data_IF_725405167233
#
_entry.id   IF_725405167233
#
_cell.length_a   1.000
_cell.length_b   1.000
_cell.length_c   1.000
_cell.angle_alpha   90.00
_cell.angle_beta   90.00
_cell.angle_gamma   90.00
#
_symmetry.space_group_name_H-M   'P 1'
#
loop_
_entity.id
_entity.type
_entity.pdbx_description
1 polymer ?
2 polymer ?
3 polymer ?
4 non-polymer ?
5 water ?
#
loop_
_entity_poly.entity_id
_entity_poly.type
_entity_poly.pdbx_seq_one_letter_code
_entity_poly.pdbx_strand_id
1 'polydeoxyribonucleotide' '(DG)(DG)(DG)(DG)(DT)(DG)(DT)(DG)(DG)(DT)(DA)(DG)' ?
2 'polydeoxyribonucleotide' '(DC)(DA)(DT)(DC)(DG)(DC)(DT)(DA)(DC)(DC)(DA)(DC)(DA)(DC)(DC)(DC)(DC)' ?
#
# COMPACT_ATOMS: atom_id res chain seq x y z
N UNK C 3 -0.35 -14.30 -24.91
CA UNK C 3 0.97 -14.17 -24.26
C UNK C 3 1.77 -13.01 -24.88
N UNK C 4 2.11 -12.02 -24.06
CA UNK C 4 2.60 -10.72 -24.52
C UNK C 4 4.02 -10.55 -24.01
N UNK C 5 4.98 -10.55 -24.93
CA UNK C 5 6.38 -10.39 -24.55
C UNK C 5 6.70 -8.92 -24.34
N UNK C 6 7.80 -8.66 -23.63
CA UNK C 6 8.12 -7.29 -23.24
C UNK C 6 8.58 -6.43 -24.42
N UNK C 7 8.94 -7.02 -25.54
CA UNK C 7 9.20 -6.24 -26.74
C UNK C 7 7.94 -6.01 -27.57
N UNK C 8 6.79 -6.50 -27.12
CA UNK C 8 5.53 -6.28 -27.81
C UNK C 8 4.96 -4.91 -27.40
N UNK C 9 4.51 -4.09 -28.35
CA UNK C 9 3.96 -2.79 -27.96
C UNK C 9 2.82 -2.87 -26.94
N UNK C 10 2.15 -4.00 -26.80
CA UNK C 10 1.04 -4.14 -25.85
C UNK C 10 1.48 -4.57 -24.45
N UNK C 11 2.78 -4.76 -24.20
CA UNK C 11 3.22 -5.39 -22.95
C UNK C 11 2.79 -4.59 -21.73
N UNK C 12 3.08 -3.28 -21.72
CA UNK C 12 2.74 -2.44 -20.58
C UNK C 12 1.25 -2.54 -20.23
N UNK C 13 0.39 -2.51 -21.24
CA UNK C 13 -1.05 -2.59 -21.00
C UNK C 13 -1.45 -3.93 -20.40
N UNK C 14 -0.87 -5.02 -20.90
CA UNK C 14 -1.20 -6.35 -20.37
C UNK C 14 -0.65 -6.55 -18.96
N UNK C 15 0.59 -6.12 -18.74
CA UNK C 15 1.18 -6.27 -17.42
C UNK C 15 0.38 -5.52 -16.37
N UNK C 16 0.13 -4.22 -16.61
CA UNK C 16 -0.65 -3.40 -15.70
C UNK C 16 -2.09 -3.91 -15.52
N UNK C 17 -2.71 -4.48 -16.57
CA UNK C 17 -4.05 -5.04 -16.40
C UNK C 17 -4.04 -6.25 -15.46
N UNK C 18 -2.95 -7.02 -15.44
CA UNK C 18 -2.83 -8.21 -14.60
C UNK C 18 -2.24 -7.95 -13.24
N UNK C 19 -1.49 -6.87 -13.07
CA UNK C 19 -0.71 -6.64 -11.86
C UNK C 19 -1.57 -6.10 -10.73
N UNK C 20 -1.76 -6.89 -9.66
CA UNK C 20 -2.52 -6.38 -8.53
C UNK C 20 -1.79 -5.25 -7.81
N UNK C 21 -0.45 -5.23 -7.84
CA UNK C 21 0.25 -4.13 -7.20
C UNK C 21 0.10 -2.84 -8.00
N UNK C 22 0.16 -2.94 -9.34
CA UNK C 22 -0.16 -1.78 -10.16
C UNK C 22 -1.59 -1.31 -9.88
N UNK C 23 -2.56 -2.22 -9.90
CA UNK C 23 -3.94 -1.84 -9.63
C UNK C 23 -4.07 -1.12 -8.28
N UNK C 24 -3.42 -1.62 -7.24
CA UNK C 24 -3.54 -1.01 -5.93
C UNK C 24 -2.98 0.41 -5.94
N UNK C 25 -1.85 0.61 -6.60
CA UNK C 25 -1.23 1.93 -6.67
C UNK C 25 -2.12 2.91 -7.42
N UNK C 26 -2.62 2.50 -8.59
CA UNK C 26 -3.43 3.41 -9.39
C UNK C 26 -4.75 3.76 -8.69
N UNK C 27 -5.36 2.74 -8.05
CA UNK C 27 -6.60 2.94 -7.28
C UNK C 27 -6.32 3.94 -6.15
N UNK C 28 -5.17 3.81 -5.50
CA UNK C 28 -4.78 4.72 -4.43
C UNK C 28 -4.59 6.15 -4.95
N UNK C 29 -3.86 6.30 -6.05
CA UNK C 29 -3.65 7.64 -6.62
C UNK C 29 -4.98 8.26 -7.04
N UNK C 30 -5.86 7.44 -7.62
CA UNK C 30 -7.16 7.96 -8.05
C UNK C 30 -8.00 8.47 -6.87
N UNK C 31 -7.94 7.76 -5.74
CA UNK C 31 -8.68 8.20 -4.56
C UNK C 31 -8.11 9.51 -4.02
N UNK C 32 -6.78 9.66 -4.08
CA UNK C 32 -6.18 10.88 -3.57
C UNK C 32 -6.51 12.08 -4.46
N UNK C 33 -6.48 11.88 -5.79
CA UNK C 33 -6.90 12.96 -6.69
C UNK C 33 -8.38 13.30 -6.50
N UNK C 34 -9.21 12.28 -6.33
CA UNK C 34 -10.63 12.52 -6.13
C UNK C 34 -10.87 13.36 -4.89
N UNK C 35 -10.18 13.03 -3.79
CA UNK C 35 -10.25 13.83 -2.58
C UNK C 35 -9.86 15.28 -2.86
N UNK C 36 -8.77 15.49 -3.60
CA UNK C 36 -8.34 16.84 -3.89
C UNK C 36 -9.40 17.59 -4.69
N UNK C 37 -9.95 16.94 -5.71
CA UNK C 37 -10.92 17.61 -6.56
C UNK C 37 -12.24 17.88 -5.85
N UNK C 38 -12.51 17.18 -4.76
CA UNK C 38 -13.70 17.44 -3.97
C UNK C 38 -13.48 18.48 -2.89
N UNK C 39 -12.23 18.70 -2.48
CA UNK C 39 -11.93 19.66 -1.42
C UNK C 39 -11.23 20.91 -1.95
N UNK C 40 -11.33 21.16 -3.25
CA UNK C 40 -10.71 22.34 -3.84
C UNK C 40 -11.24 23.63 -3.23
N UNK C 41 -12.38 23.58 -2.57
CA UNK C 41 -12.97 24.75 -1.92
C UNK C 41 -13.09 24.60 -0.41
N UNK C 42 -13.36 23.40 0.10
CA UNK C 42 -13.56 23.21 1.53
C UNK C 42 -12.28 23.45 2.32
N UNK C 43 -12.46 23.92 3.55
CA UNK C 43 -11.40 23.85 4.56
C UNK C 43 -11.89 22.98 5.70
N UNK C 44 -12.38 21.77 5.35
CA UNK C 44 -12.89 20.73 6.24
C UNK C 44 -11.79 20.13 7.15
N UNK C 45 -10.63 20.80 7.17
CA UNK C 45 -9.45 20.40 7.93
C UNK C 45 -9.75 20.26 9.42
N UNK C 46 -8.91 19.50 10.08
CA UNK C 46 -8.84 19.46 11.53
C UNK C 46 -7.92 20.57 11.98
N UNK C 47 -8.27 21.25 13.05
CA UNK C 47 -7.43 22.31 13.58
C UNK C 47 -6.97 21.97 14.99
N UNK C 48 -6.06 22.78 15.50
CA UNK C 48 -5.56 22.62 16.87
C UNK C 48 -6.68 22.69 17.90
N UNK C 49 -7.74 23.42 17.62
CA UNK C 49 -8.82 23.57 18.59
C UNK C 49 -9.69 22.34 18.69
N UNK C 50 -9.59 21.44 17.72
CA UNK C 50 -10.50 20.30 17.61
C UNK C 50 -9.99 19.14 18.44
N UNK C 51 -10.85 18.61 19.31
CA UNK C 51 -10.63 17.28 19.88
C UNK C 51 -11.32 16.29 18.95
N UNK C 52 -10.65 15.16 18.69
CA UNK C 52 -11.13 14.25 17.65
C UNK C 52 -10.94 12.80 18.05
N UNK C 53 -11.75 11.95 17.45
CA UNK C 53 -11.63 10.50 17.57
C UNK C 53 -11.37 9.93 16.18
N UNK C 54 -10.47 8.95 16.12
CA UNK C 54 -10.07 8.30 14.88
C UNK C 54 -10.81 6.99 14.74
N UNK C 55 -11.49 6.80 13.62
CA UNK C 55 -12.03 5.48 13.26
C UNK C 55 -11.25 4.99 12.05
N UNK C 56 -10.41 3.99 12.25
CA UNK C 56 -9.56 3.46 11.19
C UNK C 56 -10.16 2.15 10.67
N UNK C 57 -10.58 2.14 9.42
CA UNK C 57 -11.47 1.11 8.88
C UNK C 57 -10.77 0.36 7.75
N UNK C 58 -10.95 -0.96 7.72
CA UNK C 58 -10.27 -1.78 6.72
C UNK C 58 -11.07 -3.06 6.44
N UNK C 59 -11.25 -3.39 5.16
CA UNK C 59 -11.89 -4.65 4.82
C UNK C 59 -11.05 -5.82 5.35
N UNK C 60 -11.76 -6.85 5.76
CA UNK C 60 -11.08 -8.11 6.14
C UNK C 60 -10.75 -8.88 4.87
N UNK C 61 -9.48 -9.28 4.69
CA UNK C 61 -8.93 -10.13 3.62
C UNK C 61 -9.66 -9.78 2.33
N UNK C 62 -9.37 -8.58 1.83
CA UNK C 62 -10.27 -7.88 0.91
C UNK C 62 -10.43 -8.64 -0.41
N UNK C 63 -9.31 -8.85 -1.13
CA UNK C 63 -9.41 -9.56 -2.41
C UNK C 63 -10.06 -10.93 -2.26
N UNK C 64 -9.71 -11.67 -1.19
CA UNK C 64 -10.28 -13.00 -1.04
C UNK C 64 -11.78 -12.95 -0.81
N UNK C 65 -12.23 -12.01 0.01
CA UNK C 65 -13.66 -11.83 0.25
C UNK C 65 -14.40 -11.49 -1.05
N UNK C 66 -13.90 -10.48 -1.78
CA UNK C 66 -14.58 -10.07 -2.99
C UNK C 66 -14.50 -11.15 -4.06
N UNK C 67 -13.32 -11.78 -4.22
CA UNK C 67 -13.19 -12.86 -5.19
C UNK C 67 -14.14 -13.99 -4.87
N UNK C 68 -14.43 -14.21 -3.60
CA UNK C 68 -15.37 -15.26 -3.25
C UNK C 68 -16.79 -14.82 -3.56
N UNK C 69 -17.18 -13.61 -3.12
CA UNK C 69 -18.55 -13.14 -3.33
C UNK C 69 -18.90 -13.10 -4.81
N UNK C 70 -17.92 -12.83 -5.68
CA UNK C 70 -18.11 -12.73 -7.12
C UNK C 70 -17.53 -13.93 -7.88
N UNK C 71 -17.31 -15.05 -7.21
CA UNK C 71 -16.66 -16.18 -7.88
C UNK C 71 -17.53 -16.73 -9.00
N UNK C 72 -16.89 -17.34 -9.99
CA UNK C 72 -17.61 -17.97 -11.09
C UNK C 72 -18.27 -19.26 -10.61
N UNK C 73 -19.15 -19.81 -11.46
CA UNK C 73 -19.91 -21.01 -11.13
C UNK C 73 -19.02 -22.24 -10.96
N UNK C 74 -17.82 -22.25 -11.56
CA UNK C 74 -16.85 -23.32 -11.33
C UNK C 74 -16.47 -23.45 -9.86
N UNK C 75 -16.63 -22.38 -9.08
CA UNK C 75 -16.32 -22.37 -7.65
C UNK C 75 -17.57 -22.22 -6.78
N UNK C 76 -18.74 -22.56 -7.34
CA UNK C 76 -20.00 -22.39 -6.63
C UNK C 76 -20.00 -23.06 -5.26
N UNK C 77 -19.45 -24.26 -5.17
CA UNK C 77 -19.53 -25.03 -3.93
C UNK C 77 -18.48 -24.65 -2.90
N UNK C 78 -17.55 -23.77 -3.23
CA UNK C 78 -16.53 -23.37 -2.27
C UNK C 78 -17.15 -22.60 -1.11
N UNK C 79 -16.65 -22.85 0.11
CA UNK C 79 -17.28 -22.37 1.34
C UNK C 79 -16.31 -21.45 2.10
N UNK C 80 -16.63 -20.15 2.16
CA UNK C 80 -15.67 -19.18 2.67
C UNK C 80 -15.33 -19.37 4.14
N UNK C 81 -16.22 -20.02 4.90
CA UNK C 81 -15.98 -20.25 6.31
C UNK C 81 -15.25 -21.56 6.59
N UNK C 82 -15.21 -22.49 5.62
CA UNK C 82 -14.66 -23.82 5.83
C UNK C 82 -13.38 -24.09 5.09
N UNK C 83 -13.21 -23.50 3.91
CA UNK C 83 -12.15 -23.79 2.98
C UNK C 83 -11.04 -22.75 3.05
N UNK C 84 -9.79 -23.21 2.89
CA UNK C 84 -8.67 -22.28 2.75
C UNK C 84 -8.66 -21.71 1.33
N UNK C 85 -8.76 -20.38 1.23
CA UNK C 85 -8.97 -19.67 -0.02
C UNK C 85 -7.87 -18.64 -0.20
N UNK C 86 -7.25 -18.64 -1.38
CA UNK C 86 -6.29 -17.61 -1.79
C UNK C 86 -6.74 -17.02 -3.11
N UNK C 87 -6.27 -15.80 -3.39
CA UNK C 87 -6.38 -15.17 -4.70
C UNK C 87 -4.97 -15.11 -5.29
N UNK C 88 -4.83 -15.61 -6.51
CA UNK C 88 -3.56 -15.55 -7.23
C UNK C 88 -3.79 -15.89 -8.70
N UNK C 89 -2.77 -15.65 -9.51
CA UNK C 89 -2.80 -15.97 -10.95
C UNK C 89 -2.49 -17.44 -11.22
N UNK C 90 -1.49 -18.01 -10.55
CA UNK C 90 -0.96 -19.31 -10.95
C UNK C 90 -0.98 -20.41 -9.92
N UNK C 91 -0.06 -21.39 -10.07
CA UNK C 91 -0.05 -22.61 -9.26
C UNK C 91 1.24 -22.84 -8.49
N UNK C 92 2.30 -22.09 -8.78
CA UNK C 92 3.59 -22.41 -8.18
C UNK C 92 4.24 -21.19 -7.55
N UNK C 93 5.12 -20.53 -8.28
CA UNK C 93 5.75 -19.33 -7.73
C UNK C 93 4.92 -18.09 -8.04
N UNK C 94 3.66 -18.15 -7.63
CA UNK C 94 2.69 -17.09 -7.86
C UNK C 94 2.28 -16.51 -6.51
N UNK C 95 2.30 -15.18 -6.40
CA UNK C 95 2.00 -14.53 -5.12
C UNK C 95 0.56 -14.81 -4.69
N UNK C 96 0.38 -15.10 -3.40
CA UNK C 96 -0.95 -15.07 -2.79
C UNK C 96 -1.28 -13.62 -2.50
N UNK C 97 -2.26 -13.06 -3.22
CA UNK C 97 -2.58 -11.64 -3.03
C UNK C 97 -3.42 -11.39 -1.79
N UNK C 98 -4.24 -12.37 -1.41
CA UNK C 98 -5.07 -12.30 -0.22
C UNK C 98 -5.39 -13.75 0.17
N UNK C 99 -5.59 -13.97 1.47
CA UNK C 99 -6.00 -15.29 1.93
C UNK C 99 -7.06 -15.15 3.01
N UNK C 100 -8.00 -16.08 3.05
CA UNK C 100 -9.06 -15.96 4.03
C UNK C 100 -8.55 -16.50 5.37
N UNK C 101 -9.37 -16.34 6.42
CA UNK C 101 -8.85 -16.69 7.74
C UNK C 101 -8.79 -18.19 7.97
N UNK C 102 -9.54 -18.98 7.20
CA UNK C 102 -9.27 -20.41 7.16
C UNK C 102 -7.82 -20.68 6.75
N UNK C 103 -7.41 -20.13 5.59
CA UNK C 103 -6.02 -20.27 5.16
C UNK C 103 -5.05 -19.77 6.22
N UNK C 104 -5.32 -18.60 6.79
CA UNK C 104 -4.36 -18.04 7.73
C UNK C 104 -4.20 -18.92 8.96
N UNK C 105 -5.23 -19.69 9.30
CA UNK C 105 -5.16 -20.54 10.47
C UNK C 105 -4.09 -21.61 10.34
N UNK C 106 -3.63 -21.85 9.12
CA UNK C 106 -2.55 -22.79 8.83
C UNK C 106 -1.20 -22.10 8.68
N UNK C 107 -1.11 -20.81 8.96
CA UNK C 107 0.12 -20.08 8.80
C UNK C 107 0.37 -19.51 7.42
N UNK C 108 -0.61 -19.57 6.52
CA UNK C 108 -0.51 -18.91 5.23
C UNK C 108 -0.62 -17.41 5.44
N UNK C 109 0.15 -16.64 4.69
CA UNK C 109 0.10 -15.19 4.77
C UNK C 109 0.15 -14.60 3.37
N UNK C 110 -0.27 -13.36 3.28
CA UNK C 110 -0.19 -12.62 2.03
C UNK C 110 1.25 -12.53 1.56
N UNK C 111 1.45 -12.62 0.25
CA UNK C 111 2.79 -12.54 -0.33
C UNK C 111 3.51 -13.88 -0.40
N UNK C 112 3.01 -14.88 0.30
CA UNK C 112 3.47 -16.25 0.13
C UNK C 112 3.29 -16.71 -1.31
N UNK C 113 4.19 -17.57 -1.77
CA UNK C 113 3.96 -18.27 -3.03
C UNK C 113 3.03 -19.45 -2.79
N UNK C 114 2.21 -19.76 -3.80
CA UNK C 114 1.26 -20.86 -3.70
C UNK C 114 1.98 -22.15 -3.36
N UNK C 115 3.15 -22.36 -3.97
CA UNK C 115 3.98 -23.53 -3.68
C UNK C 115 4.25 -23.68 -2.19
N UNK C 116 4.65 -22.59 -1.52
CA UNK C 116 4.90 -22.70 -0.09
C UNK C 116 3.59 -22.89 0.69
N UNK C 117 2.51 -22.23 0.26
CA UNK C 117 1.25 -22.35 1.01
C UNK C 117 0.71 -23.77 1.02
N UNK C 118 0.89 -24.50 -0.06
CA UNK C 118 0.35 -25.85 -0.17
C UNK C 118 0.99 -26.82 0.82
N UNK C 119 2.25 -26.57 1.20
CA UNK C 119 2.92 -27.44 2.16
C UNK C 119 2.40 -27.24 3.58
N UNK C 120 1.76 -26.12 3.85
CA UNK C 120 1.25 -25.79 5.18
C UNK C 120 -0.05 -26.48 5.49
N UNK C 121 -0.73 -27.03 4.49
CA UNK C 121 -2.00 -27.70 4.75
C UNK C 121 -1.73 -29.15 5.16
N UNK C 122 -2.54 -29.69 6.08
CA UNK C 122 -2.42 -31.11 6.40
C UNK C 122 -3.01 -31.95 5.28
N UNK C 123 -2.67 -33.24 5.29
CA UNK C 123 -3.17 -34.16 4.28
C UNK C 123 -4.69 -34.15 4.24
N UNK C 124 -5.24 -34.18 3.03
CA UNK C 124 -6.67 -34.19 2.82
C UNK C 124 -7.32 -32.84 2.67
N UNK C 125 -6.62 -31.76 3.01
CA UNK C 125 -7.17 -30.41 2.94
C UNK C 125 -6.67 -29.75 1.67
N UNK C 126 -7.60 -29.23 0.88
CA UNK C 126 -7.29 -28.70 -0.43
C UNK C 126 -7.35 -27.19 -0.43
N UNK C 127 -6.41 -26.57 -1.13
CA UNK C 127 -6.34 -25.12 -1.24
C UNK C 127 -7.17 -24.66 -2.42
N UNK C 128 -8.11 -23.76 -2.18
CA UNK C 128 -8.91 -23.17 -3.25
C UNK C 128 -8.22 -21.90 -3.74
N UNK C 129 -7.98 -21.83 -5.05
CA UNK C 129 -7.32 -20.69 -5.69
C UNK C 129 -8.33 -19.96 -6.56
N UNK C 130 -8.69 -18.68 -6.16
CA UNK C 130 -9.66 -17.91 -6.94
C UNK C 130 -8.93 -16.90 -7.84
N UNK C 131 -9.50 -16.60 -9.01
CA UNK C 131 -8.90 -15.58 -9.86
C UNK C 131 -9.23 -14.18 -9.35
N UNK C 132 -8.41 -13.22 -9.78
CA UNK C 132 -8.66 -11.83 -9.46
C UNK C 132 -9.96 -11.37 -10.11
N UNK C 133 -10.63 -10.44 -9.44
CA UNK C 133 -11.85 -9.84 -9.95
C UNK C 133 -11.67 -8.33 -9.80
N UNK C 134 -10.81 -7.75 -10.63
CA UNK C 134 -10.31 -6.39 -10.41
C UNK C 134 -11.41 -5.33 -10.50
N UNK C 135 -12.28 -5.43 -11.49
CA UNK C 135 -13.34 -4.44 -11.62
C UNK C 135 -14.28 -4.49 -10.43
N UNK C 136 -14.61 -5.69 -9.95
CA UNK C 136 -15.49 -5.79 -8.80
C UNK C 136 -14.78 -5.37 -7.52
N UNK C 137 -13.46 -5.61 -7.44
CA UNK C 137 -12.69 -5.02 -6.33
C UNK C 137 -12.98 -3.54 -6.22
N UNK C 138 -12.97 -2.86 -7.36
CA UNK C 138 -13.19 -1.40 -7.41
C UNK C 138 -14.63 -1.02 -7.08
N UNK C 139 -15.61 -1.79 -7.57
CA UNK C 139 -17.01 -1.47 -7.27
C UNK C 139 -17.29 -1.60 -5.77
N UNK C 140 -16.78 -2.66 -5.13
CA UNK C 140 -16.92 -2.80 -3.70
C UNK C 140 -16.28 -1.62 -2.96
N UNK C 141 -15.20 -1.05 -3.53
CA UNK C 141 -14.55 0.11 -2.93
C UNK C 141 -15.41 1.35 -3.06
N UNK C 142 -16.09 1.50 -4.20
CA UNK C 142 -17.06 2.58 -4.35
C UNK C 142 -18.15 2.48 -3.31
N UNK C 143 -18.68 1.28 -3.09
CA UNK C 143 -19.76 1.13 -2.11
C UNK C 143 -19.24 1.48 -0.72
N UNK C 144 -18.02 1.03 -0.41
CA UNK C 144 -17.35 1.40 0.83
C UNK C 144 -17.37 2.90 1.05
N UNK C 145 -16.75 3.66 0.14
CA UNK C 145 -16.61 5.09 0.36
C UNK C 145 -17.94 5.82 0.29
N UNK C 146 -18.86 5.35 -0.57
CA UNK C 146 -20.21 5.90 -0.59
C UNK C 146 -20.90 5.73 0.74
N UNK C 147 -20.74 4.56 1.34
CA UNK C 147 -21.36 4.29 2.62
C UNK C 147 -20.80 5.19 3.72
N UNK C 148 -19.48 5.41 3.72
CA UNK C 148 -18.87 6.21 4.78
C UNK C 148 -19.38 7.65 4.73
N UNK C 149 -19.56 8.19 3.52
CA UNK C 149 -20.05 9.56 3.36
C UNK C 149 -21.52 9.67 3.76
N UNK C 150 -22.34 8.66 3.39
CA UNK C 150 -23.76 8.74 3.66
C UNK C 150 -24.07 8.68 5.16
N UNK C 151 -23.22 8.02 5.95
CA UNK C 151 -23.42 7.93 7.39
C UNK C 151 -23.42 9.29 8.06
N UNK C 152 -22.73 10.26 7.47
CA UNK C 152 -22.64 11.64 7.98
C UNK C 152 -22.27 11.67 9.46
N UNK C 153 -21.27 10.87 9.81
CA UNK C 153 -20.73 10.84 11.17
C UNK C 153 -19.29 11.30 11.24
N UNK C 154 -18.63 11.51 10.10
CA UNK C 154 -17.23 11.89 10.06
C UNK C 154 -17.07 13.31 9.53
N UNK C 155 -16.19 14.07 10.18
CA UNK C 155 -15.83 15.39 9.66
C UNK C 155 -14.80 15.30 8.55
N UNK C 156 -13.99 14.25 8.55
CA UNK C 156 -12.94 14.09 7.56
C UNK C 156 -12.78 12.61 7.24
N UNK C 157 -12.72 12.29 5.95
CA UNK C 157 -12.62 10.92 5.44
C UNK C 157 -11.36 10.86 4.58
N UNK C 158 -10.33 10.14 5.05
CA UNK C 158 -9.04 10.10 4.37
C UNK C 158 -8.83 8.74 3.70
N UNK C 159 -8.78 8.66 2.38
CA UNK C 159 -8.51 7.37 1.72
C UNK C 159 -7.08 6.92 1.99
N UNK C 160 -6.91 5.73 2.55
CA UNK C 160 -5.61 5.10 2.67
C UNK C 160 -5.35 4.18 1.49
N UNK C 161 -6.39 3.45 1.07
CA UNK C 161 -6.30 2.57 -0.08
C UNK C 161 -7.71 2.25 -0.56
N UNK C 162 -7.76 1.41 -1.60
CA UNK C 162 -9.02 0.94 -2.17
C UNK C 162 -9.94 0.38 -1.07
N UNK C 163 -9.38 -0.22 -0.02
CA UNK C 163 -10.19 -0.90 0.99
C UNK C 163 -9.90 -0.40 2.40
N UNK C 164 -9.37 0.81 2.56
CA UNK C 164 -8.98 1.23 3.90
C UNK C 164 -9.04 2.74 3.98
N UNK C 165 -9.64 3.24 5.05
CA UNK C 165 -9.81 4.67 5.23
C UNK C 165 -9.63 5.03 6.69
N UNK C 166 -9.14 6.25 6.91
CA UNK C 166 -9.01 6.83 8.24
C UNK C 166 -10.05 7.94 8.33
N UNK C 167 -10.98 7.79 9.26
CA UNK C 167 -12.22 8.55 9.33
C UNK C 167 -12.24 9.32 10.65
N UNK C 168 -12.40 10.63 10.58
CA UNK C 168 -12.15 11.52 11.71
C UNK C 168 -13.48 12.11 12.18
N UNK C 169 -13.72 12.02 13.49
CA UNK C 169 -14.92 12.56 14.11
C UNK C 169 -14.50 13.61 15.12
N UNK C 170 -14.95 14.85 14.91
CA UNK C 170 -14.67 15.93 15.85
C UNK C 170 -15.66 15.88 17.00
N UNK C 171 -15.16 16.01 18.22
CA UNK C 171 -15.95 15.89 19.43
C UNK C 171 -16.07 17.27 20.07
N UNK C 172 -17.26 17.87 20.11
CA UNK C 172 -17.42 19.12 20.87
C UNK C 172 -17.20 18.88 22.35
N UNK C 173 -16.55 19.83 23.00
CA UNK C 173 -16.41 19.72 24.46
C UNK C 173 -17.74 19.87 25.18
N UNK C 174 -18.82 20.13 24.43
CA UNK C 174 -20.18 20.09 24.93
C UNK C 174 -20.68 18.67 25.13
N UNK C 175 -19.99 17.67 24.57
CA UNK C 175 -20.40 16.28 24.66
C UNK C 175 -19.33 15.51 25.43
N UNK C 176 -19.77 14.59 26.27
CA UNK C 176 -18.86 13.79 27.09
C UNK C 176 -18.66 12.44 26.39
N UNK C 177 -17.41 12.12 26.09
CA UNK C 177 -17.14 10.91 25.33
C UNK C 177 -17.39 9.66 26.18
N UNK C 178 -17.94 8.62 25.55
CA UNK C 178 -18.12 7.34 26.23
C UNK C 178 -17.73 6.20 25.32
N UNK C 179 -17.50 5.05 25.94
CA UNK C 179 -17.18 3.85 25.18
C UNK C 179 -18.42 3.31 24.47
N UNK C 180 -19.58 3.35 25.15
CA UNK C 180 -20.80 2.80 24.56
C UNK C 180 -21.17 3.53 23.29
N UNK C 181 -20.95 4.85 23.25
CA UNK C 181 -21.31 5.62 22.08
C UNK C 181 -20.38 5.31 20.90
N UNK C 182 -19.09 5.13 21.17
CA UNK C 182 -18.19 4.77 20.08
C UNK C 182 -18.38 3.32 19.65
N UNK C 183 -18.75 2.44 20.59
CA UNK C 183 -19.05 1.06 20.20
C UNK C 183 -20.28 1.01 19.30
N UNK C 184 -21.26 1.89 19.55
CA UNK C 184 -22.45 1.91 18.71
C UNK C 184 -22.15 2.43 17.31
N UNK C 185 -21.29 3.44 17.20
CA UNK C 185 -20.88 3.92 15.89
C UNK C 185 -20.17 2.84 15.11
N UNK C 186 -19.25 2.16 15.77
CA UNK C 186 -18.49 1.08 15.14
C UNK C 186 -19.44 0.05 14.58
N UNK C 187 -20.44 -0.35 15.38
CA UNK C 187 -21.38 -1.38 14.97
C UNK C 187 -22.23 -0.89 13.81
N UNK C 188 -22.65 0.39 13.84
CA UNK C 188 -23.38 0.94 12.70
C UNK C 188 -22.51 0.94 11.44
N UNK C 189 -21.26 1.40 11.54
CA UNK C 189 -20.37 1.40 10.39
C UNK C 189 -20.24 -0.01 9.83
N UNK C 190 -20.00 -0.98 10.71
CA UNK C 190 -19.79 -2.36 10.24
C UNK C 190 -21.03 -2.93 9.58
N UNK C 191 -22.23 -2.66 10.13
CA UNK C 191 -23.44 -3.22 9.55
C UNK C 191 -23.79 -2.53 8.23
N UNK C 192 -23.66 -1.21 8.19
CA UNK C 192 -23.96 -0.47 6.96
C UNK C 192 -22.99 -0.82 5.83
N UNK C 193 -21.71 -1.05 6.15
CA UNK C 193 -20.78 -1.46 5.10
C UNK C 193 -21.08 -2.88 4.65
N UNK C 194 -21.35 -3.79 5.59
CA UNK C 194 -21.72 -5.16 5.23
C UNK C 194 -22.91 -5.19 4.29
N UNK C 195 -23.94 -4.39 4.58
CA UNK C 195 -25.12 -4.31 3.73
C UNK C 195 -24.79 -3.64 2.40
N UNK C 196 -24.03 -2.54 2.46
CA UNK C 196 -23.77 -1.76 1.26
C UNK C 196 -22.88 -2.46 0.25
N UNK C 197 -22.06 -3.39 0.69
CA UNK C 197 -21.15 -4.13 -0.18
C UNK C 197 -21.66 -5.53 -0.48
N UNK C 198 -22.89 -5.84 -0.13
CA UNK C 198 -23.46 -7.16 -0.36
C UNK C 198 -22.61 -8.28 0.26
N UNK C 199 -22.12 -8.05 1.46
CA UNK C 199 -21.54 -9.12 2.26
C UNK C 199 -20.06 -9.06 2.57
N UNK C 200 -19.35 -7.97 2.27
CA UNK C 200 -17.98 -7.82 2.77
C UNK C 200 -17.99 -7.30 4.21
N UNK C 201 -16.95 -7.63 4.96
CA UNK C 201 -16.85 -7.20 6.34
C UNK C 201 -15.64 -6.30 6.54
N UNK C 202 -15.76 -5.37 7.49
CA UNK C 202 -14.63 -4.52 7.85
C UNK C 202 -14.35 -4.66 9.34
N UNK C 203 -13.10 -4.45 9.72
CA UNK C 203 -12.76 -4.28 11.11
C UNK C 203 -12.44 -2.82 11.34
N UNK C 204 -12.41 -2.44 12.61
CA UNK C 204 -12.33 -1.02 12.96
C UNK C 204 -11.50 -0.86 14.22
N UNK C 205 -10.47 -0.02 14.13
CA UNK C 205 -9.76 0.47 15.31
C UNK C 205 -10.16 1.92 15.59
N UNK C 206 -10.40 2.21 16.87
CA UNK C 206 -10.96 3.50 17.28
C UNK C 206 -10.16 4.02 18.47
N UNK C 207 -9.62 5.23 18.35
CA UNK C 207 -8.79 5.77 19.42
C UNK C 207 -8.73 7.28 19.29
N UNK C 208 -7.97 7.91 20.18
CA UNK C 208 -7.65 9.33 20.09
C UNK C 208 -6.26 9.59 19.52
N UNK C 209 -5.63 8.59 18.90
CA UNK C 209 -4.46 8.87 18.08
C UNK C 209 -4.51 7.96 16.86
N UNK C 210 -3.85 8.41 15.79
CA UNK C 210 -3.72 7.59 14.59
C UNK C 210 -2.99 6.31 14.89
N UNK C 211 -1.91 6.37 15.67
CA UNK C 211 -1.12 5.16 15.88
C UNK C 211 -1.90 4.16 16.71
N UNK C 212 -2.61 4.62 17.75
CA UNK C 212 -3.41 3.66 18.52
C UNK C 212 -4.56 3.11 17.68
N UNK C 213 -5.18 3.95 16.84
CA UNK C 213 -6.29 3.46 16.03
C UNK C 213 -5.82 2.39 15.06
N UNK C 214 -4.59 2.49 14.56
CA UNK C 214 -4.10 1.46 13.66
C UNK C 214 -3.80 0.17 14.42
N UNK C 215 -3.24 0.28 15.63
CA UNK C 215 -2.99 -0.92 16.44
C UNK C 215 -4.29 -1.56 16.87
N UNK C 216 -5.25 -0.75 17.33
CA UNK C 216 -6.57 -1.27 17.70
C UNK C 216 -7.19 -2.03 16.53
N UNK C 217 -6.98 -1.54 15.30
CA UNK C 217 -7.52 -2.20 14.13
C UNK C 217 -6.90 -3.58 13.94
N UNK C 218 -5.57 -3.65 14.03
CA UNK C 218 -4.90 -4.96 14.04
C UNK C 218 -5.49 -5.87 15.11
N UNK C 219 -5.66 -5.33 16.33
CA UNK C 219 -6.25 -6.13 17.40
C UNK C 219 -7.68 -6.53 17.09
N UNK C 220 -8.43 -5.71 16.35
CA UNK C 220 -9.85 -5.97 16.16
C UNK C 220 -10.14 -7.07 15.13
N UNK C 221 -9.18 -7.40 14.26
CA UNK C 221 -9.42 -8.35 13.20
C UNK C 221 -9.59 -9.77 13.74
N UNK C 222 -10.40 -10.62 13.09
CA UNK C 222 -11.20 -10.25 11.91
C UNK C 222 -12.64 -9.90 12.25
N UNK C 223 -13.31 -9.16 11.37
CA UNK C 223 -14.73 -8.85 11.47
C UNK C 223 -15.12 -8.38 12.87
N UNK C 224 -14.46 -7.33 13.34
CA UNK C 224 -14.71 -6.86 14.67
C UNK C 224 -14.26 -5.42 14.82
N UNK C 225 -14.30 -4.93 16.05
CA UNK C 225 -13.82 -3.59 16.33
C UNK C 225 -13.16 -3.59 17.69
N UNK C 226 -12.30 -2.61 17.90
CA UNK C 226 -11.62 -2.41 19.17
C UNK C 226 -11.50 -0.93 19.46
N UNK C 227 -11.76 -0.56 20.70
CA UNK C 227 -11.69 0.83 21.14
C UNK C 227 -10.67 0.88 22.26
N UNK C 228 -9.53 1.54 22.01
CA UNK C 228 -8.47 1.66 23.01
C UNK C 228 -8.02 3.11 22.97
N UNK C 229 -8.47 3.90 23.91
CA UNK C 229 -7.96 5.26 24.01
C UNK C 229 -6.65 5.27 24.78
N UNK C 230 -5.96 6.40 24.74
CA UNK C 230 -4.76 6.56 25.55
C UNK C 230 -5.06 6.30 27.02
N UNK C 231 -6.25 6.70 27.47
CA UNK C 231 -6.67 6.46 28.85
C UNK C 231 -6.69 4.99 29.19
N UNK C 232 -6.99 4.13 28.22
CA UNK C 232 -7.19 2.72 28.43
C UNK C 232 -5.93 1.89 28.21
N UNK C 233 -4.80 2.49 27.85
CA UNK C 233 -3.59 1.73 27.59
C UNK C 233 -3.27 0.83 28.79
N UNK C 234 -2.74 -0.36 28.50
CA UNK C 234 -2.37 -1.29 29.56
C UNK C 234 -1.34 -2.28 29.04
N UNK C 235 -0.84 -3.12 29.96
CA UNK C 235 0.16 -4.12 29.60
C UNK C 235 -0.42 -5.20 28.69
N UNK C 236 -1.69 -5.53 28.86
CA UNK C 236 -2.31 -6.51 27.98
C UNK C 236 -2.42 -5.97 26.55
N UNK C 237 -2.67 -4.67 26.38
CA UNK C 237 -2.65 -4.09 25.05
C UNK C 237 -1.29 -4.30 24.39
N UNK C 238 -0.22 -3.79 25.02
CA UNK C 238 1.10 -3.82 24.38
C UNK C 238 1.61 -5.25 24.19
N UNK C 239 1.23 -6.16 25.08
CA UNK C 239 1.67 -7.54 24.98
C UNK C 239 1.06 -8.24 23.77
N UNK C 240 0.07 -7.62 23.14
CA UNK C 240 -0.67 -8.22 22.04
C UNK C 240 0.05 -8.10 20.70
N UNK C 241 1.04 -7.22 20.59
CA UNK C 241 1.57 -6.80 19.31
C UNK C 241 3.02 -7.23 19.14
N UNK C 242 3.35 -7.67 17.94
CA UNK C 242 4.74 -7.88 17.55
C UNK C 242 5.38 -6.54 17.18
N UNK C 243 6.72 -6.55 17.13
CA UNK C 243 7.45 -5.30 16.94
C UNK C 243 7.17 -4.69 15.57
N UNK C 244 7.01 -5.51 14.55
CA UNK C 244 6.70 -4.96 13.24
C UNK C 244 5.22 -4.62 13.07
N UNK C 245 4.40 -4.70 14.12
CA UNK C 245 3.08 -4.06 14.03
C UNK C 245 3.18 -2.54 14.08
N UNK C 246 4.29 -2.01 14.53
CA UNK C 246 4.46 -0.57 14.59
C UNK C 246 4.55 0.03 13.18
N UNK C 247 3.93 1.19 12.94
CA UNK C 247 4.08 1.84 11.63
C UNK C 247 5.53 2.19 11.35
N UNK C 248 6.03 1.75 10.21
CA UNK C 248 7.38 2.08 9.84
C UNK C 248 8.42 1.10 10.28
N UNK C 249 8.03 0.00 10.93
CA UNK C 249 8.95 -1.07 11.30
C UNK C 249 8.67 -2.25 10.37
N UNK C 250 9.53 -2.45 9.39
CA UNK C 250 9.53 -3.64 8.57
C UNK C 250 10.63 -4.60 8.98
N UNK C 251 10.93 -5.55 8.10
CA UNK C 251 11.86 -6.63 8.44
C UNK C 251 13.23 -6.07 8.85
N UNK C 252 13.69 -5.03 8.17
CA UNK C 252 15.02 -4.51 8.43
C UNK C 252 15.08 -3.81 9.78
N UNK C 253 14.10 -2.93 10.06
CA UNK C 253 14.04 -2.31 11.37
C UNK C 253 13.78 -3.34 12.46
N UNK C 254 12.87 -4.28 12.19
CA UNK C 254 12.64 -5.39 13.12
C UNK C 254 13.96 -6.05 13.50
N UNK C 255 14.76 -6.41 12.50
CA UNK C 255 15.98 -7.13 12.78
C UNK C 255 16.94 -6.31 13.65
N UNK C 256 17.02 -5.00 13.40
CA UNK C 256 17.90 -4.15 14.22
C UNK C 256 17.40 -4.04 15.65
N UNK C 257 16.08 -3.94 15.82
CA UNK C 257 15.51 -3.86 17.16
C UNK C 257 15.83 -5.12 17.96
N UNK C 258 15.81 -6.27 17.29
CA UNK C 258 16.05 -7.53 17.99
C UNK C 258 17.49 -7.62 18.47
N UNK C 259 18.45 -7.38 17.58
CA UNK C 259 19.85 -7.37 17.96
C UNK C 259 20.11 -6.38 19.10
N UNK C 260 19.55 -5.19 18.99
CA UNK C 260 19.83 -4.15 19.98
C UNK C 260 19.25 -4.49 21.35
N UNK C 261 18.00 -4.96 21.40
CA UNK C 261 17.27 -5.14 22.65
C UNK C 261 17.00 -6.60 22.98
N UNK C 262 17.91 -7.48 22.57
CA UNK C 262 17.88 -8.87 23.03
C UNK C 262 16.57 -9.57 22.68
N UNK C 263 16.10 -9.35 21.45
CA UNK C 263 14.92 -10.00 20.88
C UNK C 263 13.67 -9.82 21.71
N UNK C 264 13.16 -8.60 21.88
CA UNK C 264 11.79 -8.46 22.41
C UNK C 264 10.83 -9.25 21.53
N UNK C 265 9.83 -9.88 22.15
CA UNK C 265 8.83 -10.62 21.39
C UNK C 265 7.46 -9.97 21.39
N UNK C 266 7.36 -8.76 21.92
CA UNK C 266 6.10 -8.02 21.90
C UNK C 266 6.44 -6.55 22.10
N UNK C 267 5.49 -5.69 21.73
CA UNK C 267 5.66 -4.27 22.04
C UNK C 267 5.82 -4.04 23.53
N UNK C 268 5.22 -4.89 24.37
CA UNK C 268 5.40 -4.75 25.81
C UNK C 268 6.86 -4.97 26.21
N UNK C 269 7.48 -6.04 25.68
CA UNK C 269 8.88 -6.30 25.95
C UNK C 269 9.73 -5.11 25.53
N UNK C 270 9.49 -4.59 24.33
CA UNK C 270 10.24 -3.46 23.84
C UNK C 270 10.07 -2.26 24.76
N UNK C 271 8.83 -1.99 25.16
CA UNK C 271 8.52 -0.81 25.95
C UNK C 271 9.23 -0.81 27.28
N UNK C 272 9.45 -2.00 27.84
CA UNK C 272 10.07 -2.09 29.15
C UNK C 272 11.59 -2.03 29.08
N UNK C 273 12.19 -2.37 27.93
CA UNK C 273 13.64 -2.45 27.81
C UNK C 273 14.29 -1.21 27.19
N UNK C 274 13.55 -0.41 26.43
CA UNK C 274 14.22 0.58 25.60
C UNK C 274 14.50 1.87 26.36
N UNK C 275 15.48 2.61 25.84
CA UNK C 275 15.72 4.01 26.12
C UNK C 275 15.78 4.73 24.78
N UNK C 276 15.19 5.93 24.73
CA UNK C 276 15.16 6.70 23.49
C UNK C 276 16.53 6.79 22.84
N UNK C 277 17.58 6.91 23.67
CA UNK C 277 18.94 7.02 23.15
C UNK C 277 19.32 5.80 22.33
N UNK C 278 19.30 4.63 22.98
CA UNK C 278 19.69 3.40 22.29
C UNK C 278 18.76 3.12 21.10
N UNK C 279 17.49 3.49 21.22
CA UNK C 279 16.55 3.26 20.13
C UNK C 279 16.93 4.12 18.92
N UNK C 280 17.20 5.40 19.13
CA UNK C 280 17.70 6.23 18.03
C UNK C 280 18.98 5.65 17.46
N UNK C 281 19.87 5.16 18.31
CA UNK C 281 21.12 4.57 17.84
C UNK C 281 20.88 3.33 17.01
N UNK C 282 19.82 2.57 17.33
CA UNK C 282 19.59 1.30 16.63
C UNK C 282 19.04 1.52 15.22
N UNK C 283 18.01 2.36 15.10
CA UNK C 283 17.20 2.45 13.89
C UNK C 283 17.14 3.84 13.32
N UNK C 284 17.80 4.82 13.95
CA UNK C 284 17.83 6.15 13.37
C UNK C 284 17.14 7.18 14.23
N UNK C 285 17.45 8.46 14.03
CA UNK C 285 16.94 9.49 14.92
C UNK C 285 15.43 9.70 14.74
N UNK C 286 14.97 9.86 13.48
CA UNK C 286 13.55 10.14 13.27
C UNK C 286 12.68 8.91 13.54
N UNK C 287 13.06 7.76 12.98
CA UNK C 287 12.32 6.53 13.25
C UNK C 287 12.31 6.21 14.74
N UNK C 288 13.46 6.37 15.40
CA UNK C 288 13.52 6.10 16.83
C UNK C 288 12.56 6.97 17.63
N UNK C 289 12.51 8.27 17.32
CA UNK C 289 11.57 9.14 18.03
C UNK C 289 10.14 8.72 17.74
N UNK C 290 9.87 8.30 16.50
CA UNK C 290 8.53 7.88 16.13
C UNK C 290 8.10 6.64 16.93
N UNK C 291 8.97 5.64 17.02
CA UNK C 291 8.68 4.45 17.82
C UNK C 291 8.46 4.82 19.28
N UNK C 292 9.34 5.69 19.80
CA UNK C 292 9.21 6.15 21.19
C UNK C 292 7.87 6.84 21.41
N UNK C 293 7.50 7.76 20.52
CA UNK C 293 6.17 8.35 20.60
C UNK C 293 5.10 7.28 20.49
N UNK C 294 5.24 6.38 19.52
CA UNK C 294 4.25 5.31 19.33
C UNK C 294 4.10 4.46 20.60
N UNK C 295 5.21 4.20 21.30
CA UNK C 295 5.13 3.39 22.52
C UNK C 295 4.37 4.08 23.64
N UNK C 296 4.20 5.40 23.58
CA UNK C 296 3.33 6.10 24.51
C UNK C 296 1.95 6.34 23.92
N UNK C 297 1.61 5.64 22.84
CA UNK C 297 0.33 5.86 22.19
C UNK C 297 0.18 7.18 21.48
N UNK C 298 1.27 7.89 21.20
CA UNK C 298 1.25 9.25 20.66
C UNK C 298 1.75 9.29 19.21
N UNK C 299 1.10 10.14 18.42
CA UNK C 299 1.51 10.36 17.04
C UNK C 299 2.67 11.35 16.98
N UNK C 300 3.50 11.21 15.96
CA UNK C 300 4.60 12.11 15.67
C UNK C 300 4.12 13.27 14.81
N UNK C 301 4.94 14.33 14.75
CA UNK C 301 4.55 15.53 14.02
C UNK C 301 4.33 15.24 12.54
N UNK C 302 5.12 14.33 11.96
CA UNK C 302 4.99 14.03 10.54
C UNK C 302 3.64 13.40 10.22
N UNK C 303 3.24 12.37 10.98
CA UNK C 303 1.99 11.67 10.72
C UNK C 303 0.78 12.53 11.04
N UNK C 304 0.92 13.53 11.90
CA UNK C 304 -0.22 14.39 12.21
C UNK C 304 -0.58 15.31 11.06
N UNK C 305 0.34 15.54 10.12
CA UNK C 305 0.08 16.54 9.09
C UNK C 305 -1.11 16.14 8.22
N UNK C 306 -1.33 14.84 8.04
CA UNK C 306 -2.47 14.39 7.24
C UNK C 306 -3.79 14.84 7.84
N UNK C 307 -3.83 15.14 9.15
CA UNK C 307 -5.07 15.63 9.74
C UNK C 307 -5.19 17.14 9.57
N UNK C 308 -4.08 17.86 9.78
CA UNK C 308 -4.13 19.32 9.72
C UNK C 308 -4.02 19.84 8.30
N UNK C 309 -3.37 19.10 7.40
CA UNK C 309 -3.22 19.55 6.01
C UNK C 309 -3.27 18.35 5.08
N UNK C 310 -4.43 17.68 4.97
CA UNK C 310 -4.56 16.54 4.04
C UNK C 310 -4.38 16.89 2.56
N UNK C 311 -4.78 18.08 2.11
CA UNK C 311 -4.57 18.41 0.70
C UNK C 311 -3.10 18.43 0.35
N UNK C 312 -2.24 18.92 1.25
CA UNK C 312 -0.80 18.94 0.98
C UNK C 312 -0.19 17.55 1.08
N UNK C 313 -0.62 16.77 2.08
CA UNK C 313 -0.12 15.40 2.22
C UNK C 313 -0.55 14.55 1.03
N UNK C 314 -1.80 14.69 0.59
CA UNK C 314 -2.30 13.81 -0.46
C UNK C 314 -1.91 14.30 -1.85
N UNK C 315 -1.36 15.51 -1.96
CA UNK C 315 -0.95 16.03 -3.26
C UNK C 315 0.25 15.26 -3.79
N UNK C 316 0.15 14.80 -5.04
CA UNK C 316 1.18 13.99 -5.67
C UNK C 316 2.46 14.81 -5.92
N UNK C 317 3.60 14.27 -5.49
CA UNK C 317 4.88 14.97 -5.64
C UNK C 317 5.83 14.33 -6.64
N UNK C 318 5.59 13.10 -7.05
CA UNK C 318 6.41 12.46 -8.09
C UNK C 318 5.53 11.52 -8.89
N UNK C 319 6.10 10.96 -9.95
CA UNK C 319 5.32 10.08 -10.81
C UNK C 319 6.28 9.10 -11.48
N UNK C 320 5.90 7.82 -11.48
CA UNK C 320 6.86 6.83 -11.94
C UNK C 320 6.14 5.55 -12.34
N UNK C 321 6.84 4.74 -13.11
CA UNK C 321 6.45 3.35 -13.34
C UNK C 321 7.62 2.46 -12.97
N UNK C 322 7.30 1.22 -12.58
CA UNK C 322 8.29 0.22 -12.19
C UNK C 322 7.87 -1.11 -12.78
N UNK C 323 8.73 -1.71 -13.59
CA UNK C 323 8.42 -2.97 -14.24
C UNK C 323 9.59 -3.87 -13.95
N UNK C 324 9.40 -4.82 -13.03
CA UNK C 324 10.45 -5.72 -12.60
C UNK C 324 10.04 -7.16 -12.81
N UNK C 325 9.11 -7.39 -13.74
CA UNK C 325 8.64 -8.71 -14.13
C UNK C 325 8.46 -8.75 -15.64
N UNK C 326 8.87 -9.86 -16.24
CA UNK C 326 8.76 -10.05 -17.68
C UNK C 326 9.82 -9.37 -18.53
N UNK C 327 10.89 -8.86 -17.92
CA UNK C 327 11.86 -8.02 -18.63
C UNK C 327 12.96 -8.94 -19.17
N UNK C 328 12.94 -9.18 -20.48
CA UNK C 328 13.92 -10.03 -21.19
C UNK C 328 14.20 -9.41 -22.57
N UNK C 329 15.23 -8.59 -22.66
CA UNK C 329 15.53 -7.91 -23.90
C UNK C 329 16.79 -8.48 -24.55
N UNK C 330 16.79 -8.57 -25.89
CA UNK C 330 17.91 -9.11 -26.65
C UNK C 330 18.90 -8.06 -27.12
N UNK C 331 18.51 -6.80 -27.23
CA UNK C 331 19.40 -5.78 -27.82
C UNK C 331 18.98 -4.42 -27.30
N UNK C 332 19.82 -3.43 -27.59
CA UNK C 332 19.60 -2.08 -27.08
C UNK C 332 18.44 -1.38 -27.79
N UNK C 333 18.16 -1.77 -29.04
CA UNK C 333 17.03 -1.22 -29.79
C UNK C 333 15.71 -1.50 -29.10
N UNK C 334 15.55 -2.71 -28.55
CA UNK C 334 14.31 -3.08 -27.88
C UNK C 334 14.20 -2.42 -26.51
N UNK C 335 15.31 -2.25 -25.82
CA UNK C 335 15.31 -1.47 -24.58
C UNK C 335 14.87 -0.03 -24.83
N UNK C 336 15.45 0.61 -25.86
CA UNK C 336 15.10 2.01 -26.14
C UNK C 336 13.61 2.17 -26.47
N UNK C 337 13.04 1.21 -27.23
CA UNK C 337 11.63 1.29 -27.58
C UNK C 337 10.75 1.12 -26.35
N UNK C 338 11.17 0.26 -25.42
CA UNK C 338 10.41 0.08 -24.19
C UNK C 338 10.48 1.32 -23.33
N UNK C 339 11.65 1.96 -23.26
CA UNK C 339 11.78 3.20 -22.50
C UNK C 339 10.87 4.28 -23.10
N UNK C 340 10.85 4.37 -24.43
CA UNK C 340 9.98 5.33 -25.11
C UNK C 340 8.51 5.08 -24.75
N UNK C 341 8.08 3.81 -24.77
CA UNK C 341 6.70 3.49 -24.40
C UNK C 341 6.41 3.90 -22.96
N UNK C 342 7.33 3.59 -22.05
CA UNK C 342 7.14 4.00 -20.67
C UNK C 342 7.02 5.50 -20.53
N UNK C 343 7.86 6.23 -21.27
CA UNK C 343 7.83 7.69 -21.19
C UNK C 343 6.50 8.22 -21.72
N UNK C 344 6.02 7.61 -22.81
CA UNK C 344 4.73 8.02 -23.37
C UNK C 344 3.63 7.84 -22.33
N UNK C 345 3.55 6.65 -21.74
CA UNK C 345 2.57 6.38 -20.69
C UNK C 345 2.66 7.42 -19.57
N UNK C 346 3.89 7.68 -19.09
CA UNK C 346 4.08 8.62 -17.99
C UNK C 346 3.70 10.04 -18.38
N UNK C 347 3.85 10.40 -19.65
CA UNK C 347 3.49 11.76 -20.02
C UNK C 347 1.97 11.90 -20.16
N UNK C 348 1.25 10.82 -20.49
CA UNK C 348 -0.20 10.89 -20.46
C UNK C 348 -0.68 11.13 -19.06
N UNK C 349 -0.09 10.44 -18.07
CA UNK C 349 -0.38 10.70 -16.68
C UNK C 349 -0.01 12.13 -16.28
N UNK C 350 1.13 12.62 -16.75
CA UNK C 350 1.58 13.97 -16.40
C UNK C 350 0.66 15.04 -16.96
N UNK C 351 0.24 14.90 -18.22
CA UNK C 351 -0.64 15.90 -18.80
C UNK C 351 -2.06 15.82 -18.24
N UNK C 352 -2.47 14.65 -17.76
CA UNK C 352 -3.75 14.53 -17.05
C UNK C 352 -3.82 15.54 -15.90
N UNK C 353 -2.75 15.67 -15.12
CA UNK C 353 -2.77 16.55 -13.96
C UNK C 353 -2.16 17.92 -14.27
N UNK C 354 -1.91 18.21 -15.54
CA UNK C 354 -1.50 19.54 -16.00
C UNK C 354 -0.25 20.05 -15.25
N UNK C 355 0.82 19.25 -15.28
CA UNK C 355 2.07 19.64 -14.58
C UNK C 355 3.30 19.18 -15.36
N UNK C 356 4.35 20.02 -15.39
CA UNK C 356 5.62 19.70 -16.06
C UNK C 356 6.55 19.04 -15.05
N UNK C 357 7.69 18.56 -15.55
CA UNK C 357 8.68 17.92 -14.69
C UNK C 357 10.07 18.49 -14.94
N UNK C 358 10.82 18.65 -13.84
CA UNK C 358 12.13 19.27 -13.84
C UNK C 358 13.27 18.30 -13.55
N UNK C 359 12.97 17.05 -13.22
CA UNK C 359 14.03 16.12 -12.87
C UNK C 359 13.52 14.72 -13.10
N UNK C 360 14.32 13.89 -13.75
CA UNK C 360 13.90 12.54 -14.06
C UNK C 360 14.95 11.57 -13.58
N UNK C 361 14.51 10.34 -13.33
CA UNK C 361 15.40 9.27 -12.91
C UNK C 361 15.10 8.01 -13.71
N UNK C 362 16.16 7.29 -14.06
CA UNK C 362 16.05 5.93 -14.51
C UNK C 362 16.71 5.01 -13.48
N UNK C 363 15.99 3.97 -13.09
CA UNK C 363 16.58 2.93 -12.27
C UNK C 363 16.39 1.62 -13.00
N UNK C 364 17.29 0.67 -12.73
CA UNK C 364 17.24 -0.64 -13.35
C UNK C 364 17.69 -1.69 -12.36
N UNK C 365 17.30 -2.93 -12.66
CA UNK C 365 17.75 -4.11 -11.97
C UNK C 365 18.56 -4.93 -12.95
N UNK C 366 19.74 -5.38 -12.52
CA UNK C 366 20.61 -6.20 -13.34
C UNK C 366 20.91 -7.51 -12.64
N UNK C 367 20.81 -8.61 -13.39
CA UNK C 367 21.11 -9.92 -12.87
C UNK C 367 22.45 -9.93 -12.14
N UNK C 368 22.43 -10.44 -10.92
CA UNK C 368 23.64 -10.65 -10.16
C UNK C 368 24.56 -11.60 -10.93
N UNK C 369 25.87 -11.34 -10.87
CA UNK C 369 26.79 -12.08 -11.74
C UNK C 369 26.71 -13.59 -11.52
N UNK C 370 26.35 -14.02 -10.31
CA UNK C 370 26.24 -15.43 -10.00
C UNK C 370 24.81 -15.94 -9.92
N UNK C 371 23.82 -15.16 -10.40
CA UNK C 371 22.45 -15.63 -10.37
C UNK C 371 22.09 -16.30 -11.70
N UNK C 372 21.22 -17.29 -11.70
CA UNK C 372 20.85 -17.94 -12.96
C UNK C 372 20.12 -16.97 -13.89
N UNK C 373 20.34 -17.17 -15.19
CA UNK C 373 19.65 -16.36 -16.18
C UNK C 373 18.15 -16.51 -16.03
N UNK C 374 17.72 -17.73 -15.74
CA UNK C 374 16.29 -17.97 -15.51
C UNK C 374 16.08 -18.25 -14.02
N UNK C 375 15.43 -17.32 -13.31
CA UNK C 375 15.22 -17.46 -11.89
C UNK C 375 14.06 -18.41 -11.53
N UNK C 376 13.95 -18.76 -10.26
CA UNK C 376 12.89 -19.66 -9.79
C UNK C 376 11.50 -19.20 -10.27
N UNK C 377 11.21 -17.92 -10.11
CA UNK C 377 9.90 -17.41 -10.56
C UNK C 377 9.93 -17.16 -12.07
N UNK C 378 8.99 -17.75 -12.79
CA UNK C 378 8.84 -17.48 -14.21
C UNK C 378 8.76 -15.98 -14.46
N UNK C 379 9.58 -15.49 -15.39
CA UNK C 379 9.65 -14.08 -15.79
C UNK C 379 10.04 -13.16 -14.64
N UNK C 380 10.41 -13.72 -13.50
CA UNK C 380 10.83 -12.90 -12.38
C UNK C 380 12.16 -12.22 -12.64
N UNK C 381 12.40 -11.16 -11.86
CA UNK C 381 13.68 -10.47 -11.95
C UNK C 381 14.79 -11.27 -11.29
N UNK C 382 14.45 -12.14 -10.33
CA UNK C 382 15.47 -12.88 -9.59
C UNK C 382 16.33 -11.95 -8.72
N UNK C 383 17.49 -12.48 -8.33
CA UNK C 383 18.46 -11.72 -7.53
C UNK C 383 19.20 -10.73 -8.40
N UNK C 384 19.16 -9.44 -8.02
CA UNK C 384 19.61 -8.35 -8.86
C UNK C 384 20.34 -7.31 -8.05
N UNK C 385 21.18 -6.54 -8.75
CA UNK C 385 21.75 -5.30 -8.23
C UNK C 385 21.00 -4.12 -8.83
N UNK C 386 20.76 -3.11 -8.01
CA UNK C 386 20.06 -1.89 -8.39
C UNK C 386 21.06 -0.81 -8.76
N UNK C 387 20.75 -0.08 -9.83
CA UNK C 387 21.52 1.06 -10.28
C UNK C 387 20.53 2.18 -10.58
N UNK C 388 20.87 3.40 -10.20
CA UNK C 388 19.97 4.52 -10.43
C UNK C 388 20.80 5.75 -10.79
N UNK C 389 20.24 6.59 -11.66
CA UNK C 389 20.86 7.88 -11.98
C UNK C 389 19.76 8.86 -12.40
N UNK C 390 19.93 10.11 -11.98
CA UNK C 390 18.92 11.14 -12.23
C UNK C 390 19.55 12.27 -13.02
N UNK C 391 18.70 13.16 -13.51
CA UNK C 391 19.12 14.26 -14.35
C UNK C 391 18.17 15.43 -14.15
N UNK C 392 18.73 16.60 -13.85
CA UNK C 392 17.94 17.83 -13.78
C UNK C 392 17.68 18.33 -15.19
N UNK C 393 16.43 18.58 -15.52
CA UNK C 393 16.15 19.19 -16.81
C UNK C 393 16.33 20.69 -16.70
N UNK C 394 16.83 21.29 -17.77
CA UNK C 394 17.05 22.73 -17.76
C UNK C 394 15.77 23.48 -17.42
N UNK C 395 14.82 23.43 -18.34
CA UNK C 395 13.51 24.06 -18.18
C UNK C 395 12.54 22.95 -17.79
N UNK C 396 11.55 23.21 -16.92
CA UNK C 396 10.51 22.20 -16.69
C UNK C 396 9.75 21.96 -17.99
N UNK C 397 9.48 20.69 -18.29
CA UNK C 397 8.94 20.35 -19.60
C UNK C 397 7.98 19.17 -19.50
N UNK C 398 7.13 19.03 -20.51
CA UNK C 398 6.41 17.79 -20.75
C UNK C 398 6.73 17.19 -22.11
N UNK C 399 7.86 17.58 -22.71
CA UNK C 399 8.15 17.25 -24.10
C UNK C 399 8.76 15.87 -24.21
N UNK C 400 8.14 15.01 -25.01
CA UNK C 400 8.63 13.65 -25.16
C UNK C 400 10.05 13.64 -25.69
N UNK C 401 10.32 14.48 -26.68
CA UNK C 401 11.64 14.50 -27.29
C UNK C 401 12.75 14.75 -26.28
N UNK C 402 12.47 15.61 -25.30
CA UNK C 402 13.47 15.90 -24.28
C UNK C 402 13.58 14.75 -23.29
N UNK C 403 12.45 14.34 -22.73
CA UNK C 403 12.49 13.40 -21.62
C UNK C 403 12.93 12.02 -22.10
N UNK C 404 12.39 11.57 -23.22
CA UNK C 404 12.72 10.24 -23.71
C UNK C 404 14.20 10.14 -24.07
N UNK C 405 14.74 11.17 -24.71
CA UNK C 405 16.15 11.17 -25.07
C UNK C 405 17.02 11.11 -23.81
N UNK C 406 16.67 11.91 -22.81
CA UNK C 406 17.45 11.91 -21.58
C UNK C 406 17.34 10.57 -20.87
N UNK C 407 16.14 9.98 -20.86
CA UNK C 407 15.96 8.67 -20.26
C UNK C 407 16.82 7.61 -20.95
N UNK C 408 16.81 7.59 -22.29
CA UNK C 408 17.66 6.62 -22.99
C UNK C 408 19.14 6.91 -22.76
N UNK C 409 19.49 8.19 -22.63
CA UNK C 409 20.85 8.55 -22.24
C UNK C 409 21.22 8.03 -20.86
N UNK C 410 20.33 8.26 -19.89
CA UNK C 410 20.57 7.73 -18.56
C UNK C 410 20.84 6.24 -18.60
N UNK C 411 20.08 5.49 -19.40
CA UNK C 411 20.30 4.05 -19.45
C UNK C 411 21.72 3.75 -19.88
N UNK C 412 22.18 4.39 -20.96
CA UNK C 412 23.53 4.13 -21.42
C UNK C 412 24.58 4.48 -20.37
N UNK C 413 24.34 5.48 -19.53
CA UNK C 413 25.33 5.80 -18.49
C UNK C 413 25.44 4.71 -17.45
N UNK C 414 24.41 3.88 -17.28
CA UNK C 414 24.47 2.82 -16.27
C UNK C 414 25.07 1.53 -16.80
N UNK C 415 25.26 1.41 -18.11
CA UNK C 415 26.13 0.39 -18.68
C UNK C 415 25.62 -1.02 -18.64
N UNK C 416 24.32 -1.22 -18.49
CA UNK C 416 23.78 -2.56 -18.33
C UNK C 416 23.59 -3.21 -19.70
N UNK C 417 24.19 -4.37 -19.96
CA UNK C 417 23.92 -5.07 -21.23
C UNK C 417 22.46 -5.49 -21.31
N UNK C 418 21.80 -5.28 -22.47
CA UNK C 418 20.36 -5.56 -22.56
C UNK C 418 19.96 -6.93 -22.02
N UNK C 419 20.77 -7.97 -22.29
CA UNK C 419 20.45 -9.31 -21.82
C UNK C 419 20.59 -9.45 -20.31
N UNK C 420 21.25 -8.52 -19.64
CA UNK C 420 21.37 -8.61 -18.20
C UNK C 420 20.25 -7.85 -17.48
N UNK C 421 19.45 -7.10 -18.22
CA UNK C 421 18.42 -6.28 -17.62
C UNK C 421 17.28 -7.17 -17.12
N UNK C 422 16.78 -6.86 -15.93
CA UNK C 422 15.71 -7.63 -15.30
C UNK C 422 14.63 -6.72 -14.74
N UNK C 423 14.81 -5.41 -14.83
CA UNK C 423 13.87 -4.49 -14.24
C UNK C 423 14.19 -3.06 -14.62
N UNK C 424 13.16 -2.23 -14.71
CA UNK C 424 13.30 -0.85 -15.19
C UNK C 424 12.30 0.02 -14.46
N UNK C 425 12.76 1.11 -13.87
CA UNK C 425 11.87 2.12 -13.31
C UNK C 425 12.14 3.45 -14.01
N UNK C 426 11.06 4.17 -14.32
CA UNK C 426 11.11 5.48 -14.97
C UNK C 426 10.35 6.45 -14.07
N UNK C 427 10.99 7.55 -13.67
CA UNK C 427 10.47 8.43 -12.64
C UNK C 427 10.57 9.89 -13.06
N UNK C 428 9.51 10.66 -12.80
CA UNK C 428 9.53 12.13 -12.87
C UNK C 428 9.55 12.64 -11.43
N UNK C 429 10.69 13.14 -10.98
CA UNK C 429 10.92 13.31 -9.55
C UNK C 429 10.42 14.62 -8.98
N UNK C 430 10.39 15.67 -9.80
CA UNK C 430 9.87 16.97 -9.36
C UNK C 430 8.90 17.46 -10.41
N UNK C 431 7.75 17.92 -9.95
CA UNK C 431 6.66 18.36 -10.81
C UNK C 431 6.41 19.85 -10.59
N UNK C 432 6.17 20.58 -11.67
CA UNK C 432 5.92 22.01 -11.61
C UNK C 432 4.54 22.27 -12.18
N UNK C 433 3.75 23.09 -11.49
CA UNK C 433 2.41 23.44 -11.99
C UNK C 433 2.50 24.16 -13.32
N UNK C 434 1.47 23.99 -14.13
CA UNK C 434 1.27 24.76 -15.35
C UNK C 434 0.26 25.85 -15.04
N UNK C 435 0.64 27.10 -15.34
CA UNK C 435 -0.18 28.23 -14.99
C UNK C 435 -0.75 28.90 -16.22
N UNK C 436 -1.64 29.87 -16.04
CA UNK C 436 -2.29 30.48 -17.22
C UNK C 436 -1.39 31.40 -18.03
N UNK C 437 -0.28 31.87 -17.47
CA UNK C 437 0.61 32.79 -18.16
C UNK C 437 1.82 32.00 -18.62
N UNK C 438 2.01 31.93 -19.94
CA UNK C 438 3.10 31.19 -20.55
C UNK C 438 3.90 32.05 -21.51
N UNK C 439 4.17 33.29 -21.10
CA UNK C 439 4.95 34.22 -21.92
C UNK C 439 6.29 34.58 -21.29
X LIG D 1 5.31 -2.72 10.22
#
# INVERSE_FOLDING_TARGET
KRIVACDDPDFLTSYFAHSRLHHLSAWKANLKDKFLNENIHKYTKITDKDTYIIFHIDFDCFFATVAYLCRSSSFSACDFKRDPIVVCHGTKNSDIASCNYVARSYGIKNGMWVSQAEKMLPNGIKLISLPYTFEQFQLKSEAFYSTLKRLNIFNLILPISIDEAVCVRIIPDNIHNTNTLNARLCEEIRQEIFQGTNGCTVSIGCSDSLVLARLALKMAKPNGYNITFKSNLSEEFWSSFKLDDLPGVGHSTLSRLESTFDSPHSLNDLRKRYTLDALKASVGSKLGMKIHLALQGQDDEESLKILYDPKEVLQRKSLSIDINWGIRFKNITQVDLFIERGCQYLLEKLNEINKTTSQITLKLMRRCKDAPIEPPKYMGMGRCDSFSRSSRLGIPTNEFGIIATEMKSLYRTLGCPPMELRGLALQFNKLVDVGPDNNQLK
MG MG
#
